data_IF_974263455426
#
_entry.id   IF_974263455426
#
_cell.length_a   1.000
_cell.length_b   1.000
_cell.length_c   1.000
_cell.angle_alpha   90.00
_cell.angle_beta   90.00
_cell.angle_gamma   90.00
#
_symmetry.space_group_name_H-M   'P 1'
#
loop_
_entity.id
_entity.type
_entity.pdbx_description
1 polymer ?
#
# COMPACT_ATOMS: atom_id res chain seq x y z
N UNK A 1 19.66 -3.11 0.20
CA UNK A 1 19.49 -4.52 0.44
C UNK A 1 18.82 -4.80 0.96
N UNK A 2 18.18 -5.40 1.19
CA UNK A 2 17.08 -6.48 2.69
C UNK A 2 15.84 -7.42 2.29
N UNK A 3 15.28 -7.70 0.92
CA UNK A 3 14.29 -8.33 0.61
C UNK A 3 14.42 -9.16 0.08
N UNK A 4 15.62 -9.84 -0.42
CA UNK A 4 15.97 -11.05 -1.30
C UNK A 4 16.74 -11.64 -0.66
N UNK A 5 17.46 -11.54 0.37
CA UNK A 5 18.68 -12.39 0.84
C UNK A 5 18.10 -13.81 1.30
N UNK A 6 18.40 -14.73 0.69
CA UNK A 6 18.58 -16.33 0.98
C UNK A 6 19.15 -16.53 2.16
N UNK A 7 17.78 -16.35 3.73
CA UNK A 7 18.58 -16.49 4.86
C UNK A 7 18.39 -18.29 5.16
N UNK A 8 19.68 -18.87 5.05
CA UNK A 8 19.30 -20.62 5.72
C UNK A 8 20.45 -20.21 6.76
N UNK A 9 19.00 -21.06 7.69
CA UNK A 9 20.12 -21.09 9.14
C UNK A 9 20.67 -20.27 9.67
N UNK A 10 20.42 -18.55 9.99
CA UNK A 10 21.27 -17.88 10.61
C UNK A 10 19.75 -17.09 10.80
N UNK A 11 20.24 -16.33 12.59
CA UNK A 11 19.54 -15.39 12.93
C UNK A 11 20.08 -14.29 12.37
N UNK A 12 19.01 -13.58 12.76
CA UNK A 12 19.78 -11.98 11.82
C UNK A 12 18.73 -10.90 12.48
N UNK A 13 19.18 -9.52 12.72
CA UNK A 13 18.89 -8.38 13.77
C UNK A 13 17.72 -7.91 12.17
N UNK A 14 16.64 -7.22 12.46
CA UNK A 14 15.60 -6.18 11.84
C UNK A 14 15.79 -5.11 12.88
N UNK A 15 15.92 -3.87 12.37
CA UNK A 15 15.33 -2.80 13.31
C UNK A 15 14.65 -2.16 12.25
N UNK A 16 13.63 -1.04 12.38
CA UNK A 16 12.82 -0.53 11.34
C UNK A 16 11.43 0.36 12.60
N UNK A 17 11.00 1.32 11.70
CA UNK A 17 9.77 1.62 11.88
C UNK A 17 8.56 0.90 12.34
N UNK A 18 8.00 1.05 13.12
CA UNK A 18 6.35 0.19 12.77
C UNK A 18 5.48 1.38 11.64
N UNK A 19 5.11 0.47 10.98
CA UNK A 19 4.58 0.97 10.02
C UNK A 19 2.76 0.84 9.83
N UNK A 20 2.16 1.53 10.99
CA UNK A 20 0.74 1.95 10.28
C UNK A 20 0.19 3.50 10.53
N UNK A 21 -0.53 3.67 10.29
CA UNK A 21 -1.78 4.91 9.65
C UNK A 21 -1.42 5.95 10.93
N UNK A 22 -1.02 5.79 12.19
CA UNK A 22 -1.15 6.26 13.24
C UNK A 22 0.40 6.86 13.54
N UNK A 23 1.67 5.64 13.21
CA UNK A 23 2.80 6.07 13.43
C UNK A 23 3.48 7.06 12.56
N UNK A 24 3.01 7.16 11.26
CA UNK A 24 3.52 7.95 10.49
C UNK A 24 3.15 8.95 10.55
N UNK A 25 2.03 9.52 11.41
CA UNK A 25 1.98 10.80 11.40
C UNK A 25 2.77 11.55 12.17
N UNK A 26 2.98 12.68 12.03
CA UNK A 26 4.57 13.47 12.66
C UNK A 26 3.86 14.24 13.96
N UNK A 27 3.02 13.89 14.37
CA UNK A 27 2.48 14.79 16.06
C UNK A 27 2.78 13.84 16.50
N UNK A 28 3.61 14.26 17.86
CA UNK A 28 3.73 13.54 18.99
C UNK A 28 2.31 13.00 19.69
N UNK A 29 1.88 11.78 20.20
CA UNK A 29 0.98 11.32 20.85
C UNK A 29 1.42 12.22 21.97
N UNK A 30 0.05 12.51 22.11
CA UNK A 30 -0.29 13.53 23.94
C UNK A 30 -0.18 12.40 25.05
N UNK A 31 0.38 13.32 26.47
CA UNK A 31 0.32 11.94 27.41
C UNK A 31 -1.13 11.73 28.13
N UNK A 32 -0.76 10.81 28.78
CA UNK A 32 -1.86 9.66 29.37
C UNK A 32 -2.92 8.99 28.17
N UNK A 33 -2.44 9.16 27.25
CA UNK A 33 -3.10 7.84 25.95
C UNK A 33 -2.54 6.73 26.49
N UNK A 34 -3.76 5.74 26.48
CA UNK A 34 -3.29 4.18 26.34
C UNK A 34 -2.86 4.02 24.58
N UNK A 35 -1.93 2.53 24.72
CA UNK A 35 -1.54 2.52 23.41
C UNK A 35 -1.56 1.28 23.68
N UNK A 36 -2.24 0.33 22.44
CA UNK A 36 -2.30 -1.17 22.66
C UNK A 36 -1.70 -1.64 20.98
N UNK A 37 -0.47 -2.06 21.11
CA UNK A 37 0.24 -3.01 20.02
C UNK A 37 -0.30 -4.37 20.24
N UNK A 38 -0.80 -5.03 18.73
CA UNK A 38 -0.98 -6.29 18.29
C UNK A 38 -0.38 -6.64 17.23
N UNK A 39 0.78 -7.80 17.46
CA UNK A 39 1.13 -8.14 16.09
C UNK A 39 0.27 -9.64 15.69
N UNK A 40 -0.21 -9.96 14.48
CA UNK A 40 -0.55 -11.18 14.03
C UNK A 40 0.30 -11.36 13.00
N UNK A 41 0.74 -12.95 13.10
CA UNK A 41 1.59 -13.87 12.36
C UNK A 41 0.78 -13.97 10.95
N UNK A 42 1.64 -13.53 9.82
CA UNK A 42 0.88 -14.49 8.97
C UNK A 42 1.40 -16.06 8.77
N UNK A 43 0.72 -17.07 8.15
CA UNK A 43 1.11 -18.37 7.67
C UNK A 43 2.33 -18.45 7.01
N UNK A 44 3.22 -19.41 7.41
CA UNK A 44 4.71 -20.02 7.17
C UNK A 44 5.25 -19.75 5.95
N UNK A 45 3.90 -20.02 4.91
CA UNK A 45 3.90 -20.12 3.57
C UNK A 45 3.98 -19.15 2.53
N UNK A 46 3.02 -17.60 3.71
CA UNK A 46 3.52 -16.29 3.30
C UNK A 46 4.59 -15.67 3.35
N UNK A 47 5.63 -15.75 4.39
CA UNK A 47 6.54 -14.76 4.37
C UNK A 47 7.74 -15.94 4.49
N UNK A 48 7.64 -17.00 4.08
CA UNK A 48 9.13 -18.08 4.22
C UNK A 48 9.02 -18.50 2.57
N UNK A 49 9.99 -18.27 2.03
CA UNK A 49 10.06 -18.66 0.28
C UNK A 49 11.57 -19.49 0.64
N UNK A 50 11.30 -20.70 -0.35
CA UNK A 50 11.93 -21.94 -0.29
C UNK A 50 12.72 -21.33 -1.80
N UNK A 51 14.33 -21.88 -1.93
CA UNK A 51 15.33 -21.65 -3.08
C UNK A 51 15.12 -22.77 -3.55
N UNK A 52 14.70 -21.88 -4.78
CA UNK A 52 14.51 -23.13 -6.32
C UNK A 52 15.35 -24.16 -6.26
N UNK A 53 15.14 -25.44 -6.16
CA UNK A 53 15.63 -26.96 -6.70
C UNK A 53 16.36 -27.49 -5.33
N UNK A 54 16.21 -26.25 -3.99
CA UNK A 54 16.54 -26.80 -2.33
C UNK A 54 15.65 -27.55 -2.25
N UNK A 55 16.31 -29.37 -1.60
CA UNK A 55 15.55 -29.82 -0.96
C UNK A 55 14.81 -29.49 0.24
N UNK A 56 13.26 -29.64 0.60
CA UNK A 56 12.09 -28.45 1.86
C UNK A 56 12.90 -29.65 2.46
N UNK A 57 13.25 -28.61 3.42
CA UNK A 57 13.30 -29.65 5.18
C UNK A 57 11.66 -29.54 5.52
N UNK A 58 11.51 -30.96 5.62
CA UNK A 58 9.73 -30.93 5.97
C UNK A 58 8.77 -29.85 6.50
N UNK A 59 9.54 -29.32 7.41
CA UNK A 59 8.29 -28.15 7.90
C UNK A 59 9.54 -26.84 7.99
N UNK A 60 9.26 -25.73 6.97
CA UNK A 60 10.27 -24.65 7.27
C UNK A 60 9.79 -23.91 8.38
N UNK A 61 10.64 -22.95 9.69
CA UNK A 61 10.04 -22.21 11.08
C UNK A 61 10.70 -20.99 10.35
N UNK A 62 10.16 -20.11 10.74
CA UNK A 62 10.65 -18.59 11.12
C UNK A 62 10.56 -18.57 12.78
N UNK A 63 11.33 -18.32 13.71
CA UNK A 63 11.65 -18.53 14.94
C UNK A 63 12.10 -16.43 15.12
N UNK A 64 10.57 -15.71 16.07
CA UNK A 64 11.04 -14.56 16.47
C UNK A 64 11.68 -15.11 17.68
N UNK A 65 13.04 -14.72 18.31
CA UNK A 65 13.72 -15.04 19.69
C UNK A 65 13.55 -13.62 20.60
N UNK A 66 13.45 -12.52 20.23
CA UNK A 66 12.87 -11.07 21.09
C UNK A 66 12.65 -9.97 20.11
N UNK A 67 11.55 -9.77 21.11
CA UNK A 67 10.95 -8.05 20.33
C UNK A 67 11.07 -6.96 21.12
N UNK A 68 12.09 -5.71 20.26
CA UNK A 68 11.83 -5.01 21.14
C UNK A 68 10.98 -3.44 20.55
N UNK A 69 10.29 -2.64 21.08
CA UNK A 69 9.35 -1.66 21.00
C UNK A 69 10.39 -0.24 21.58
N UNK A 70 10.92 0.16 20.90
CA UNK A 70 11.53 1.42 21.37
C UNK A 70 11.27 2.60 21.03
N UNK A 71 10.42 3.09 22.33
CA UNK A 71 9.32 4.50 22.40
C UNK A 71 10.48 5.97 22.33
N UNK A 72 10.22 7.08 21.75
CA UNK A 72 10.65 8.09 22.39
C UNK A 72 9.68 8.86 23.06
N UNK A 73 10.28 9.16 23.89
CA UNK A 73 9.53 9.82 25.09
C UNK A 73 9.89 11.47 25.47
N UNK A 74 9.03 12.50 25.18
CA UNK A 74 9.78 13.86 24.85
C UNK A 74 9.15 14.64 26.14
N UNK A 75 9.68 14.97 26.84
CA UNK A 75 9.60 15.77 27.89
C UNK A 75 9.02 17.32 27.88
N UNK A 76 8.16 17.67 27.71
CA UNK A 76 7.88 19.29 27.37
C UNK A 76 8.16 20.14 28.65
N UNK A 77 7.71 21.39 29.01
CA UNK A 77 8.29 22.69 29.54
C UNK A 77 6.61 22.34 30.21
N UNK A 78 6.72 22.85 31.62
CA UNK A 78 5.12 22.59 32.24
C UNK A 78 4.83 23.38 31.78
N UNK A 79 4.75 24.97 31.28
CA UNK A 79 4.19 26.06 30.92
C UNK A 79 3.61 25.28 29.65
N UNK A 80 3.91 24.91 28.33
CA UNK A 80 3.41 24.35 27.54
C UNK A 80 2.14 23.52 27.56
N UNK A 81 2.87 22.01 28.80
CA UNK A 81 1.61 21.31 29.16
C UNK A 81 0.53 22.15 29.47
N UNK A 82 0.66 22.76 30.44
CA UNK A 82 -1.08 23.51 31.06
C UNK A 82 -1.42 24.46 30.17
N UNK A 83 -0.67 25.10 28.92
CA UNK A 83 -1.54 25.59 28.09
C UNK A 83 -2.00 24.60 26.91
N UNK A 84 -1.83 23.43 26.38
CA UNK A 84 -2.04 22.19 25.74
C UNK A 84 -3.44 21.49 26.39
N UNK A 85 -3.35 21.87 28.18
CA UNK A 85 -4.39 21.29 28.76
C UNK A 85 -5.67 22.05 28.93
N UNK A 86 -5.12 23.70 28.97
CA UNK A 86 -6.46 24.64 28.65
C UNK A 86 -6.93 24.39 27.70
N UNK A 87 -6.42 24.13 26.64
CA UNK A 87 -7.40 23.94 25.13
C UNK A 87 -7.94 23.03 25.10
N UNK A 88 -7.37 21.73 25.36
CA UNK A 88 -8.26 20.72 25.54
C UNK A 88 -9.58 20.85 26.21
N UNK A 89 -9.90 21.71 26.86
CA UNK A 89 -11.03 22.17 27.26
C UNK A 89 -12.13 22.90 26.53
N UNK A 90 -11.51 23.18 25.49
CA UNK A 90 -11.90 24.15 24.03
C UNK A 90 -12.26 22.90 23.27
N UNK A 91 -11.21 22.01 22.76
CA UNK A 91 -10.99 21.90 21.40
C UNK A 91 -10.44 20.28 21.72
N UNK A 92 -10.57 19.47 20.38
CA UNK A 92 -9.97 18.17 20.77
C UNK A 92 -8.26 18.49 20.20
N UNK A 93 -7.57 17.20 20.66
CA UNK A 93 -6.22 17.24 19.77
C UNK A 93 -6.50 16.29 18.88
N UNK A 94 -6.06 17.28 17.56
CA UNK A 94 -6.16 16.34 16.33
C UNK A 94 -5.17 15.82 15.76
N UNK A 95 -5.20 14.78 15.09
CA UNK A 95 -4.17 13.70 14.90
C UNK A 95 -4.76 13.25 13.15
N UNK A 96 -4.35 14.14 11.99
CA UNK A 96 -4.10 13.94 10.45
C UNK A 96 -4.05 12.54 10.37
N UNK A 97 -4.55 11.44 9.73
CA UNK A 97 -4.12 10.16 9.44
C UNK A 97 -3.85 10.20 7.39
N UNK A 98 -2.94 8.94 7.33
CA UNK A 98 -3.05 8.68 5.98
C UNK A 98 -3.75 6.96 6.21
N UNK A 99 -4.92 7.27 6.19
CA UNK A 99 -6.09 5.99 6.06
C UNK A 99 -5.97 4.77 4.93
N UNK A 100 -4.85 3.61 5.16
CA UNK A 100 -5.02 2.87 4.53
C UNK A 100 -5.93 1.77 3.79
N UNK A 101 -6.92 1.54 3.30
CA UNK A 101 -7.62 0.14 3.22
C UNK A 101 -6.95 -0.54 1.93
N UNK A 102 -7.16 -2.15 2.37
CA UNK A 102 -6.63 -3.09 0.89
C UNK A 102 -7.77 -3.66 0.78
N UNK A 103 -8.59 -4.23 -0.90
CA UNK A 103 -9.20 -5.15 -1.38
C UNK A 103 -8.75 -5.97 -1.76
N UNK A 104 -8.81 -7.06 -1.78
CA UNK A 104 -8.03 -8.34 -2.63
C UNK A 104 -9.46 -8.87 -3.40
N UNK A 105 -9.53 -8.65 -4.62
CA UNK A 105 -10.60 -9.04 -5.61
C UNK A 105 -9.49 -10.33 -6.49
N UNK A 106 -10.32 -11.43 -6.52
CA UNK A 106 -10.55 -12.63 -7.74
C UNK A 106 -10.47 -12.43 -9.00
N UNK A 107 -9.63 -12.50 -10.12
CA UNK A 107 -9.62 -12.72 -11.41
C UNK A 107 -9.86 -14.44 -11.59
N UNK A 108 -10.74 -14.76 -12.52
CA UNK A 108 -11.03 -15.84 -12.88
C UNK A 108 -9.92 -16.42 -13.98
N UNK A 109 -9.61 -17.35 -14.30
CA UNK A 109 -8.89 -18.25 -15.37
C UNK A 109 -9.71 -18.11 -16.69
N UNK A 110 -9.18 -18.08 -17.35
CA UNK A 110 -9.69 -17.94 -19.22
C UNK A 110 -10.25 -16.90 -19.51
N UNK A 111 -10.29 -15.26 -18.74
CA UNK A 111 -10.80 -14.19 -19.03
C UNK A 111 -9.78 -13.62 -19.47
N UNK A 112 -10.27 -12.43 -20.75
CA UNK A 112 -9.09 -11.52 -21.18
C UNK A 112 -9.66 -10.40 -20.79
N UNK A 113 -10.58 -10.13 -20.69
CA UNK A 113 -11.46 -8.69 -20.23
C UNK A 113 -12.44 -8.67 -18.45
N UNK A 114 -11.99 -7.82 -17.87
CA UNK A 114 -12.98 -7.63 -16.62
C UNK A 114 -13.25 -6.46 -16.39
N UNK A 115 -14.50 -6.06 -15.87
CA UNK A 115 -14.82 -4.45 -15.71
C UNK A 115 -15.63 -5.40 -14.24
N UNK A 116 -14.89 -4.25 -12.94
CA UNK A 116 -15.08 -4.28 -11.80
C UNK A 116 -15.74 -2.85 -11.08
N UNK A 117 -17.31 -3.30 -10.86
CA UNK A 117 -17.31 -2.01 -10.11
C UNK A 117 -18.14 -1.76 -8.85
N UNK A 118 -18.18 -0.89 -8.62
CA UNK A 118 -18.52 -0.46 -6.93
C UNK A 118 -17.73 -0.66 -5.76
N UNK A 119 -16.20 -0.93 -6.61
CA UNK A 119 -14.83 -1.27 -5.58
C UNK A 119 -14.87 -0.33 -4.64
N UNK A 120 -15.33 0.75 -4.47
CA UNK A 120 -15.75 1.78 -3.44
C UNK A 120 -16.60 2.50 -3.59
N UNK A 121 -17.51 2.40 -2.27
CA UNK A 121 -18.75 3.32 -2.45
C UNK A 121 -18.75 4.20 -1.49
N UNK A 122 -19.16 5.33 -1.44
CA UNK A 122 -19.19 6.66 -0.61
C UNK A 122 -17.95 7.34 -0.85
N UNK A 123 -17.35 7.45 0.40
CA UNK A 123 -15.86 8.22 0.43
C UNK A 123 -14.91 7.49 -0.58
N UNK A 124 -14.22 8.22 -1.32
CA UNK A 124 -13.08 7.68 -2.59
C UNK A 124 -12.57 7.99 -1.68
N UNK A 125 -10.80 7.45 -2.19
CA UNK A 125 -9.38 7.25 -1.57
C UNK A 125 -9.07 8.35 -2.42
N UNK A 126 -8.36 9.14 -1.91
CA UNK A 126 -7.37 10.21 -3.11
C UNK A 126 -6.45 9.55 -3.88
N UNK A 127 -6.02 8.29 -3.20
CA UNK A 127 -4.87 7.39 -4.27
C UNK A 127 -5.30 6.17 -4.10
N UNK A 128 -4.97 5.54 -5.48
CA UNK A 128 -5.38 4.12 -6.03
C UNK A 128 -3.93 3.49 -6.30
N UNK A 129 -3.51 2.20 -6.01
CA UNK A 129 -2.31 1.74 -6.09
C UNK A 129 -2.65 0.36 -6.47
N UNK A 130 -2.56 -0.15 -7.68
CA UNK A 130 -3.00 -1.91 -7.65
C UNK A 130 -1.92 -2.39 -8.40
N UNK A 131 -2.08 -4.01 -8.00
CA UNK A 131 -0.89 -4.76 -8.53
C UNK A 131 -1.51 -6.38 -8.27
N UNK A 132 -1.20 -6.72 -9.65
CA UNK A 132 -1.66 -8.10 -10.06
C UNK A 132 -1.11 -9.43 -9.20
N UNK A 133 -1.11 -10.28 -8.61
CA UNK A 133 -0.38 -11.30 -7.97
C UNK A 133 -1.42 -12.49 -8.71
N UNK A 134 -0.41 -13.53 -8.45
CA UNK A 134 -0.50 -15.03 -8.34
C UNK A 134 -1.48 -15.55 -6.97
N UNK A 135 -2.68 -15.82 -7.54
CA UNK A 135 -3.79 -15.78 -6.54
C UNK A 135 -3.00 -17.58 -5.44
N UNK A 136 -2.22 -18.01 -6.11
CA UNK A 136 -1.44 -19.09 -4.83
C UNK A 136 -0.26 -18.46 -4.16
N UNK A 137 0.30 -17.52 -4.55
CA UNK A 137 1.18 -16.74 -3.74
C UNK A 137 0.98 -16.07 -2.78
N UNK A 138 -0.22 -15.14 -2.81
CA UNK A 138 -1.14 -14.56 -2.17
C UNK A 138 -1.80 -15.05 -0.31
N UNK A 139 -2.21 -17.00 -0.81
CA UNK A 139 -3.14 -17.86 -0.22
C UNK A 139 -1.32 -17.88 0.90
N UNK A 140 -0.28 -17.97 0.32
CA UNK A 140 0.85 -18.75 0.89
C UNK A 140 1.39 -20.38 0.18
N UNK A 141 2.55 -19.74 -0.38
CA UNK A 141 3.14 -20.80 -1.09
C UNK A 141 4.58 -20.91 -1.16
N UNK A 142 5.73 -21.49 -0.69
CA UNK A 142 7.27 -21.58 -0.70
C UNK A 142 7.66 -21.61 -1.73
N UNK A 143 7.40 -21.65 -2.84
CA UNK A 143 7.84 -21.38 -4.07
C UNK A 143 7.58 -19.92 -4.97
N UNK A 144 6.37 -19.30 -4.61
CA UNK A 144 5.92 -17.86 -4.44
C UNK A 144 6.40 -17.11 -3.49
N UNK A 145 6.23 -15.52 -4.17
CA UNK A 145 6.52 -14.62 -3.44
C UNK A 145 4.71 -13.62 -3.74
N UNK A 146 4.34 -13.55 -2.51
CA UNK A 146 3.41 -12.32 -2.85
C UNK A 146 3.54 -10.98 -2.81
N UNK A 147 4.93 -10.74 -3.19
CA UNK A 147 5.86 -9.23 -3.65
C UNK A 147 5.85 -9.29 -5.25
N UNK A 148 5.27 -9.68 -5.60
CA UNK A 148 5.86 -10.20 -7.19
C UNK A 148 4.51 -9.47 -8.18
N UNK A 149 4.68 -8.82 -8.59
CA UNK A 149 3.63 -8.01 -9.02
C UNK A 149 3.90 -8.10 -10.47
N UNK A 150 3.45 -9.14 -11.17
CA UNK A 150 3.53 -9.29 -12.54
C UNK A 150 2.61 -8.90 -13.67
N UNK A 151 2.54 -7.98 -14.57
CA UNK A 151 1.45 -7.51 -15.58
C UNK A 151 0.90 -8.56 -16.06
N UNK A 152 1.04 -9.43 -16.38
CA UNK A 152 0.43 -10.75 -16.68
C UNK A 152 -0.19 -10.73 -18.57
N UNK A 153 0.80 -10.14 -19.47
CA UNK A 153 0.30 -9.70 -20.35
C UNK A 153 -1.02 -8.40 -20.62
N UNK A 154 -1.22 -7.99 -19.32
CA UNK A 154 -2.28 -6.69 -19.69
C UNK A 154 -2.15 -5.97 -20.69
N UNK A 155 -3.24 -5.82 -21.14
CA UNK A 155 -2.68 -4.12 -22.21
C UNK A 155 -3.72 -3.12 -21.92
N UNK A 156 -4.51 -3.30 -21.27
CA UNK A 156 -5.44 -2.05 -20.83
C UNK A 156 -5.72 -2.24 -19.35
N UNK A 157 -5.43 -0.75 -18.72
CA UNK A 157 -6.32 -0.57 -17.41
C UNK A 157 -7.02 0.97 -17.12
N UNK A 158 -8.42 0.81 -16.85
CA UNK A 158 -8.67 2.49 -16.63
C UNK A 158 -9.73 2.33 -15.84
N UNK A 159 -9.31 3.30 -14.94
CA UNK A 159 -10.22 3.76 -13.44
C UNK A 159 -11.32 4.85 -14.17
N UNK A 160 -12.13 4.76 -13.60
CA UNK A 160 -13.69 5.35 -13.52
C UNK A 160 -13.88 6.03 -12.44
N UNK A 161 -14.57 7.64 -11.62
CA UNK A 161 -15.36 7.75 -10.88
C UNK A 161 -16.77 7.83 -11.39
N UNK A 162 -18.00 7.58 -11.20
CA UNK A 162 -19.17 7.86 -11.32
C UNK A 162 -19.28 7.54 -13.06
N UNK A 163 -18.82 6.48 -13.27
CA UNK A 163 -18.73 6.52 -14.81
C UNK A 163 -17.55 6.91 -15.67
N UNK A 164 -17.43 8.52 -15.09
CA UNK A 164 -16.50 9.08 -15.98
C UNK A 164 -14.84 8.56 -15.61
N UNK A 165 -14.10 8.56 -16.53
CA UNK A 165 -12.65 8.19 -16.62
C UNK A 165 -11.47 9.41 -15.64
N UNK A 166 -11.24 8.67 -15.01
CA UNK A 166 -10.15 9.07 -14.24
C UNK A 166 -8.56 9.35 -14.73
N UNK A 167 -8.37 10.59 -15.64
CA UNK A 167 -7.79 10.99 -16.79
C UNK A 167 -7.54 9.84 -18.07
N UNK A 168 -6.67 9.47 -18.40
CA UNK A 168 -6.32 8.16 -19.34
C UNK A 168 -5.95 7.28 -18.78
N UNK A 169 -6.99 6.16 -19.23
CA UNK A 169 -6.02 5.04 -18.24
C UNK A 169 -4.80 4.55 -19.26
N UNK A 170 -4.51 3.60 -18.61
CA UNK A 170 -3.02 2.40 -18.94
C UNK A 170 -3.14 1.50 -20.19
N UNK A 171 -3.00 2.19 -21.22
CA UNK A 171 -2.55 1.21 -22.39
C UNK A 171 -0.91 0.93 -22.13
N UNK A 172 -0.81 -0.61 -22.38
CA UNK A 172 0.71 -1.00 -22.00
C UNK A 172 0.84 -2.13 -23.05
N UNK A 173 2.05 -1.70 -23.30
CA UNK A 173 3.22 -3.46 -24.31
C UNK A 173 4.22 -3.33 -23.80
N UNK A 174 4.42 -4.64 -23.03
CA UNK A 174 5.81 -4.64 -22.49
C UNK A 174 6.10 -6.03 -23.26
N UNK A 175 6.82 -4.68 -23.94
CA UNK A 175 7.65 -5.51 -24.85
C UNK A 175 9.64 -4.99 -24.60
N UNK A 176 10.64 -5.76 -24.84
CA UNK A 176 11.84 -5.87 -24.35
C UNK A 176 12.63 -4.18 -24.74
N UNK A 177 13.13 -4.10 -23.48
CA UNK A 177 13.90 -2.40 -23.69
C UNK A 177 14.90 -2.23 -24.78
N UNK A 178 14.11 -1.06 -25.48
CA UNK A 178 14.82 -0.94 -26.93
C UNK A 178 14.37 -1.43 -28.06
N UNK A 179 13.08 -1.81 -27.97
CA UNK A 179 11.88 -2.05 -28.94
C UNK A 179 11.42 -0.90 -28.78
N UNK A 180 10.42 -0.41 -30.33
CA UNK A 180 10.23 0.71 -30.92
C UNK A 180 8.74 0.81 -29.94
N UNK A 181 8.34 -0.08 -29.79
CA UNK A 181 6.57 -0.66 -29.24
C UNK A 181 6.27 -0.51 -27.76
N UNK A 182 7.33 -0.35 -27.03
CA UNK A 182 7.44 -0.45 -25.22
C UNK A 182 6.18 0.59 -24.86
N UNK A 183 4.86 0.65 -24.46
CA UNK A 183 3.93 1.32 -24.08
C UNK A 183 4.03 1.57 -22.46
N UNK A 184 5.01 0.65 -21.63
CA UNK A 184 4.63 0.87 -20.35
C UNK A 184 4.71 2.07 -19.64
N UNK A 185 5.76 2.92 -20.17
CA UNK A 185 6.42 3.99 -19.34
C UNK A 185 5.73 4.80 -18.94
N UNK A 186 4.09 5.30 -19.10
CA UNK A 186 3.12 6.04 -18.42
C UNK A 186 2.59 5.13 -17.07
N UNK A 187 2.42 3.78 -17.20
CA UNK A 187 1.83 3.27 -15.95
C UNK A 187 3.28 3.29 -15.44
N UNK A 188 4.54 3.24 -15.89
CA UNK A 188 5.70 2.91 -15.00
C UNK A 188 6.35 4.35 -14.25
N UNK A 189 5.67 5.64 -14.97
CA UNK A 189 6.09 7.02 -14.48
C UNK A 189 4.82 7.34 -13.17
N UNK A 190 3.41 6.61 -13.06
CA UNK A 190 2.55 7.05 -12.06
C UNK A 190 2.75 6.33 -10.82
N UNK A 191 3.85 5.19 -10.82
CA UNK A 191 4.15 5.03 -9.83
C UNK A 191 5.39 6.05 -8.76
N UNK A 192 5.73 6.54 -9.59
CA UNK A 192 6.41 7.78 -9.21
C UNK A 192 5.49 9.37 -8.59
N UNK A 193 4.82 10.18 -9.66
CA UNK A 193 4.09 10.83 -9.66
C UNK A 193 2.66 10.51 -8.47
N UNK A 194 2.37 9.47 -8.26
CA UNK A 194 1.26 9.31 -8.00
C UNK A 194 1.27 8.83 -6.28
N UNK A 195 2.35 7.93 -6.31
CA UNK A 195 2.87 7.32 -4.95
C UNK A 195 3.67 7.61 -4.33
N UNK A 196 5.09 8.68 -4.41
CA UNK A 196 5.43 8.88 -3.97
C UNK A 196 5.77 10.62 -3.84
N UNK A 197 5.38 11.57 -3.01
CA UNK A 197 5.61 12.58 -2.56
C UNK A 197 6.94 13.41 -3.52
N UNK A 198 7.18 14.78 -3.53
CA UNK A 198 8.03 15.48 -4.10
C UNK A 198 9.24 15.47 -3.34
N UNK A 199 10.30 14.61 -3.62
CA UNK A 199 11.79 14.69 -3.50
C UNK A 199 12.28 12.94 -3.83
N UNK A 200 13.24 12.84 -4.66
CA UNK A 200 14.90 12.81 -4.88
C UNK A 200 15.42 11.39 -4.47
N UNK A 201 14.20 10.89 -3.83
CA UNK A 201 15.14 9.22 -3.71
C UNK A 201 14.60 7.95 -4.17
N UNK A 202 13.57 8.49 -5.25
CA UNK A 202 13.02 7.26 -5.93
C UNK A 202 12.33 5.87 -5.65
N UNK A 203 11.94 5.27 -6.13
CA UNK A 203 11.78 3.81 -5.73
C UNK A 203 12.67 2.65 -5.58
N UNK A 204 13.60 2.95 -6.26
CA UNK A 204 14.47 2.02 -6.56
C UNK A 204 14.41 0.82 -7.55
N UNK A 205 12.84 0.58 -8.22
CA UNK A 205 12.44 0.03 -9.37
C UNK A 205 12.71 0.89 -10.75
N UNK A 206 13.54 -0.13 -11.48
CA UNK A 206 13.80 0.56 -12.86
C UNK A 206 12.65 -0.22 -14.02
N UNK A 207 12.45 0.59 -15.18
CA UNK A 207 12.09 0.59 -15.72
C UNK A 207 11.75 -1.06 -16.70
N UNK A 208 13.28 -1.17 -16.27
CA UNK A 208 13.52 -3.03 -16.51
C UNK A 208 12.81 -4.03 -15.51
N UNK A 209 12.61 -4.19 -14.37
CA UNK A 209 12.19 -4.35 -12.89
C UNK A 209 10.65 -4.37 -13.52
N UNK A 210 10.15 -3.04 -13.62
CA UNK A 210 8.51 -2.71 -14.13
C UNK A 210 8.14 -3.64 -15.13
N UNK A 211 8.71 -3.73 -16.08
CA UNK A 211 8.70 -4.56 -17.61
C UNK A 211 8.65 -5.84 -17.24
N UNK A 212 9.82 -6.56 -16.42
CA UNK A 212 10.22 -7.81 -16.92
C UNK A 212 10.55 -8.78 -15.31
N UNK A 213 10.48 -7.96 -14.41
CA UNK A 213 10.99 -8.33 -13.24
C UNK A 213 9.94 -8.46 -11.84
N UNK A 214 8.59 -8.48 -12.26
CA UNK A 214 7.56 -8.33 -11.59
C UNK A 214 7.20 -7.17 -10.41
N UNK A 215 7.88 -5.92 -10.87
CA UNK A 215 7.22 -4.68 -10.71
C UNK A 215 6.21 -4.13 -11.17
N UNK A 216 5.14 -4.04 -11.86
CA UNK A 216 4.45 -3.95 -12.42
C UNK A 216 3.23 -3.52 -11.50
N UNK A 217 3.28 -2.29 -10.95
CA UNK A 217 2.15 -1.22 -10.04
C UNK A 217 1.47 -0.28 -10.92
N UNK A 218 0.02 -0.19 -10.43
CA UNK A 218 -0.72 1.05 -11.49
C UNK A 218 -1.21 2.26 -10.59
N UNK A 219 -0.67 3.06 -10.72
CA UNK A 219 -1.16 4.21 -9.59
C UNK A 219 -2.16 4.80 -10.27
N UNK A 220 -3.54 5.16 -9.39
CA UNK A 220 -4.26 6.55 -9.92
C UNK A 220 -4.07 7.70 -8.90
N UNK A 221 -4.19 8.70 -9.32
CA UNK A 221 -4.93 9.78 -8.22
C UNK A 221 -6.49 10.28 -8.43
N UNK A 222 -6.58 10.33 -7.30
CA UNK A 222 -8.28 10.73 -7.58
C UNK A 222 -8.52 12.04 -6.56
N UNK A 223 -6.81 12.62 -6.29
CA UNK A 223 -7.45 14.20 -5.77
C UNK A 223 -7.88 14.90 -6.75
N UNK A 224 -8.63 16.12 -5.90
CA UNK A 224 -8.78 16.67 -6.98
C UNK A 224 -8.22 18.20 -7.13
N UNK A 225 -7.06 18.22 -6.64
CA UNK A 225 -5.85 19.33 -7.00
C UNK A 225 -4.94 18.58 -8.04
N UNK A 226 -4.84 17.34 -8.03
CA UNK A 226 -3.72 16.64 -8.56
C UNK A 226 -2.41 16.65 -7.09
N UNK A 227 -2.87 16.54 -6.08
CA UNK A 227 -1.50 16.78 -5.06
C UNK A 227 -2.18 15.97 -4.12
N UNK A 228 -1.91 14.40 -4.17
CA UNK A 228 -2.33 13.42 -3.03
C UNK A 228 -1.17 13.93 -2.00
N UNK A 229 0.12 14.01 -2.13
CA UNK A 229 1.36 14.61 -1.36
C UNK A 229 0.78 15.57 -0.64
N UNK A 230 0.21 16.63 -0.69
CA UNK A 230 0.00 17.80 0.22
C UNK A 230 -0.01 18.10 1.62
N UNK A 231 0.85 18.11 2.00
CA UNK A 231 1.58 18.45 3.17
C UNK A 231 0.61 19.42 4.04
N UNK A 232 0.74 20.71 3.37
CA UNK A 232 -0.11 21.77 3.99
C UNK A 232 -1.64 21.95 4.42
N UNK A 233 -2.01 20.94 3.40
CA UNK A 233 -3.91 20.87 3.92
C UNK A 233 -4.52 19.51 3.30
N UNK A 234 -5.89 19.45 4.02
CA UNK A 234 -6.22 18.04 3.73
C UNK A 234 -6.97 18.55 2.91
N UNK A 235 -7.02 17.57 1.85
CA UNK A 235 -8.14 17.39 1.07
C UNK A 235 -9.07 16.90 1.10
N UNK A 236 -10.27 18.05 0.89
CA UNK A 236 -12.12 17.48 0.64
C UNK A 236 -12.29 16.07 0.41
N UNK A 237 -13.00 15.30 0.99
CA UNK A 237 -13.36 14.03 1.01
C UNK A 237 -14.02 14.08 -0.19
N UNK A 238 -14.01 13.21 -1.05
CA UNK A 238 -14.87 13.10 -2.39
C UNK A 238 -15.60 11.78 -2.05
N UNK A 239 -16.89 11.68 -2.68
CA UNK A 239 -17.71 10.80 -2.43
C UNK A 239 -18.20 10.66 -3.79
N UNK A 240 -18.63 8.93 -3.96
CA UNK A 240 -19.14 8.47 -5.19
C UNK A 240 -18.64 7.18 -5.53
N UNK A 241 -18.55 6.40 -6.98
CA UNK A 241 -18.29 5.11 -6.93
C UNK A 241 -17.16 4.98 -7.56
N UNK A 242 -16.16 3.91 -7.07
CA UNK A 242 -14.60 3.75 -8.37
C UNK A 242 -14.86 2.30 -8.91
N UNK A 243 -14.73 2.24 -9.71
CA UNK A 243 -14.41 1.24 -11.04
C UNK A 243 -13.32 1.07 -11.66
N UNK A 244 -13.35 -0.17 -12.27
CA UNK A 244 -11.83 -0.28 -12.86
C UNK A 244 -12.32 -1.21 -14.12
N UNK A 245 -11.41 -1.25 -15.11
CA UNK A 245 -11.84 -1.68 -16.43
C UNK A 245 -10.44 -2.38 -16.69
N UNK A 246 -10.13 -3.97 -16.85
CA UNK A 246 -8.98 -4.85 -17.06
C UNK A 246 -9.17 -5.25 -18.23
N UNK A 247 -8.17 -5.62 -19.36
CA UNK A 247 -7.75 -6.01 -20.59
C UNK A 247 -6.39 -6.77 -20.43
N UNK A 248 -5.86 -7.70 -21.32
CA UNK A 248 -5.42 -8.94 -20.97
C UNK A 248 -5.11 -9.48 -22.87
N UNK A 249 -3.95 -9.21 -23.22
CA UNK A 249 -3.38 -9.98 -24.62
C UNK A 249 -4.19 -11.28 -24.82
N UNK A 250 -3.94 -12.19 -23.46
CA UNK A 250 -4.28 -13.39 -23.79
C UNK A 250 -5.15 -13.45 -22.32
N UNK A 251 -6.32 -14.78 -22.68
CA UNK A 251 -6.76 -15.54 -21.50
C UNK A 251 -5.94 -15.72 -20.13
N UNK A 252 -6.53 -15.33 -19.07
CA UNK A 252 -5.58 -16.22 -18.18
C UNK A 252 -5.27 -17.47 -17.92
N UNK A 253 -3.92 -17.41 -17.83
CA UNK A 253 -3.89 -19.27 -17.74
C UNK A 253 -4.08 -20.02 -16.47
N UNK A 254 -3.95 -18.65 -15.37
CA UNK A 254 -4.65 -19.23 -14.22
C UNK A 254 -5.02 -17.71 -12.96
N UNK A 255 -5.89 -18.37 -11.71
CA UNK A 255 -7.14 -17.66 -11.33
C UNK A 255 -5.56 -16.65 -10.64
N UNK A 256 -5.94 -14.92 -10.25
CA UNK A 256 -4.86 -13.57 -10.33
C UNK A 256 -5.71 -13.22 -9.15
N UNK A 257 -5.49 -12.73 -8.23
CA UNK A 257 -5.62 -11.53 -7.44
C UNK A 257 -5.35 -10.53 -7.56
N UNK A 258 -5.94 -8.92 -7.62
CA UNK A 258 -5.78 -8.12 -7.80
C UNK A 258 -5.94 -7.42 -6.42
N UNK A 259 -4.45 -6.77 -5.95
CA UNK A 259 -4.62 -6.01 -4.69
C UNK A 259 -4.62 -5.08 -5.64
N UNK A 260 -5.53 -3.96 -4.46
CA UNK A 260 -6.07 -2.62 -4.62
C UNK A 260 -5.83 -2.16 -3.37
N UNK A 261 -4.57 -1.24 -3.06
CA UNK A 261 -4.37 0.01 -1.99
C UNK A 261 -5.05 1.29 -2.22
N UNK A 262 -5.74 1.22 -1.50
CA UNK A 262 -6.23 2.56 -1.35
C UNK A 262 -5.87 3.75 -0.10
N UNK A 263 -5.63 5.08 -0.37
CA UNK A 263 -5.17 5.71 0.63
C UNK A 263 -6.55 6.81 0.45
N UNK A 264 -6.62 7.20 1.76
CA UNK A 264 -7.98 7.83 1.98
C UNK A 264 -7.31 8.98 3.44
N UNK A 265 -7.90 10.35 3.40
CA UNK A 265 -7.53 11.01 4.47
C UNK A 265 -8.38 10.81 5.54
N UNK A 266 -7.73 10.81 6.74
CA UNK A 266 -8.27 10.63 7.95
C UNK A 266 -8.38 11.43 9.21
N UNK A 267 -8.97 11.45 10.19
CA UNK A 267 -8.69 12.52 11.31
C UNK A 267 -8.92 11.69 12.68
N UNK A 268 -7.86 11.77 13.33
CA UNK A 268 -7.83 11.09 14.80
C UNK A 268 -8.29 12.44 15.97
N UNK A 269 -9.61 12.13 16.94
CA UNK A 269 -9.36 13.42 17.99
C UNK A 269 -9.43 12.74 19.26
N UNK A 270 -8.55 13.54 20.12
CA UNK A 270 -8.57 13.38 21.73
C UNK A 270 -8.79 14.14 22.31
N UNK A 271 -10.35 13.81 22.99
CA UNK A 271 -10.36 15.13 23.88
C UNK A 271 -10.00 15.49 25.26
N UNK A 272 -10.07 16.26 26.15
CA UNK A 272 -9.83 16.03 27.65
C UNK A 272 -10.18 14.88 28.70
N UNK A 273 -10.53 13.71 27.94
CA UNK A 273 -10.62 12.65 28.71
C UNK A 273 -10.15 11.95 28.22
N UNK A 274 -9.18 11.76 27.28
CA UNK A 274 -8.14 11.17 26.52
C UNK A 274 -9.09 10.28 25.92
N UNK A 275 -10.33 10.11 25.60
CA UNK A 275 -11.11 9.64 24.99
C UNK A 275 -11.11 9.85 23.37
N UNK A 276 -11.08 8.68 22.53
CA UNK A 276 -10.21 9.01 21.39
C UNK A 276 -11.68 8.65 20.04
N UNK A 277 -11.78 9.98 19.54
CA UNK A 277 -12.84 9.75 18.34
C UNK A 277 -12.37 9.69 17.25
N UNK A 278 -12.94 8.69 16.17
CA UNK A 278 -12.30 8.35 14.70
C UNK A 278 -13.03 8.93 13.67
N UNK A 279 -12.91 9.81 13.63
CA UNK A 279 -13.83 11.03 12.60
C UNK A 279 -13.42 10.52 11.10
N UNK A 280 -14.63 10.06 9.82
CA UNK A 280 -14.08 9.57 8.91
C UNK A 280 -14.66 10.92 7.79
#
# INVERSE_FOLDING_TARGET
>A
QTRFQALTNKTFEVYGNLHTDFTLQPRLLMSGVNVKIRFTRTKPQFHIRATTGATRDENPYFKIEEVYLYIRRVQINPKIFFDVEQQLAKETAKYPLNRVETKILTLETGISNKQLDNIFLGNLPRRIVIGILNHTATDGDYNRSPFVFNHHDLTSIHAYVNGMSVGKGYDCIYSAIGTVNSLCVRAYDSIYTVSSGPAALGNGITLQDYANNGYALYAFDLSPDASPDCDDYINPIQTGVFSLRLSFAIPLAAPLNLLIYAESTGLVEIDKTRSITNNI
#
